data_IF_252615616006
#
_entry.id   IF_252615616006
#
_cell.length_a   1.000
_cell.length_b   1.000
_cell.length_c   1.000
_cell.angle_alpha   90.00
_cell.angle_beta   90.00
_cell.angle_gamma   90.00
#
_symmetry.space_group_name_H-M   'P 1'
#
loop_
_entity.id
_entity.type
_entity.pdbx_description
1 polymer ?
#
# COMPACT_ATOMS: atom_id res chain seq x y z
N UNK A 1 -10.84 -49.01 4.05
CA UNK A 1 -10.79 -48.21 5.02
C UNK A 1 -11.64 -47.86 6.29
N UNK A 2 -11.30 -47.83 7.41
CA UNK A 2 -11.78 -48.07 8.61
C UNK A 2 -12.77 -46.57 8.79
N UNK A 3 -13.52 -46.19 9.32
CA UNK A 3 -14.55 -44.74 10.23
C UNK A 3 -13.25 -44.34 10.45
N UNK A 4 -12.60 -44.26 11.05
CA UNK A 4 -11.27 -44.29 11.57
C UNK A 4 -9.93 -42.99 10.81
N UNK A 5 -9.76 -44.09 10.17
CA UNK A 5 -9.12 -43.76 8.94
C UNK A 5 -9.67 -42.75 8.21
N UNK A 6 -10.99 -42.55 8.16
CA UNK A 6 -12.07 -41.66 7.52
C UNK A 6 -11.54 -39.85 7.98
N UNK A 7 -11.93 -40.26 9.07
CA UNK A 7 -12.16 -39.40 10.24
C UNK A 7 -11.14 -38.73 10.27
N UNK A 8 -9.61 -39.15 10.66
CA UNK A 8 -8.38 -38.84 10.51
C UNK A 8 -7.82 -37.76 8.95
N UNK A 9 -8.33 -38.60 7.77
CA UNK A 9 -7.71 -37.95 6.57
C UNK A 9 -8.36 -36.33 6.70
N UNK A 10 -10.30 -36.81 7.28
CA UNK A 10 -10.46 -35.10 6.96
C UNK A 10 -10.41 -34.39 7.94
N UNK A 11 -9.79 -34.82 9.26
CA UNK A 11 -8.61 -33.36 10.11
C UNK A 11 -7.74 -33.32 9.59
N UNK A 12 -6.81 -33.97 8.98
CA UNK A 12 -5.12 -33.54 8.29
C UNK A 12 -6.08 -32.90 7.55
N UNK A 13 -6.86 -32.72 6.42
CA UNK A 13 -7.15 -31.93 5.36
C UNK A 13 -7.46 -30.33 5.66
N UNK A 14 -8.43 -30.22 7.09
CA UNK A 14 -8.99 -29.42 7.36
C UNK A 14 -7.72 -28.22 8.30
N UNK A 15 -6.42 -29.01 8.60
CA UNK A 15 -5.85 -28.71 9.35
C UNK A 15 -4.29 -28.14 8.00
N UNK A 16 -4.54 -28.81 6.78
CA UNK A 16 -3.16 -28.30 5.77
C UNK A 16 -4.35 -27.06 5.16
N UNK A 17 -5.31 -27.19 4.97
CA UNK A 17 -5.98 -26.05 4.37
C UNK A 17 -5.92 -24.55 5.01
N UNK A 18 -6.12 -24.90 6.83
CA UNK A 18 -5.62 -23.89 8.24
C UNK A 18 -4.42 -23.34 8.00
N UNK A 19 -2.89 -24.53 7.91
CA UNK A 19 -1.99 -23.58 7.71
C UNK A 19 -1.47 -22.91 6.28
N UNK A 20 -2.09 -23.62 5.25
CA UNK A 20 -2.03 -22.75 3.79
C UNK A 20 -2.70 -21.35 4.59
N UNK A 21 -3.61 -21.13 4.49
CA UNK A 21 -4.38 -19.66 4.79
C UNK A 21 -3.29 -18.63 5.74
N UNK A 22 -2.96 -19.16 6.60
CA UNK A 22 -2.07 -18.74 7.57
C UNK A 22 -0.26 -18.49 7.02
N UNK A 23 0.51 -19.57 5.94
CA UNK A 23 1.15 -19.18 5.38
C UNK A 23 0.71 -18.02 4.62
N UNK A 24 -0.30 -17.59 3.79
CA UNK A 24 -0.41 -16.49 2.95
C UNK A 24 -0.39 -15.34 3.28
N UNK A 25 -1.51 -15.49 4.54
CA UNK A 25 -1.41 -14.06 5.79
C UNK A 25 0.02 -13.86 5.80
N UNK A 26 1.26 -14.73 6.12
CA UNK A 26 2.45 -14.49 6.30
C UNK A 26 3.31 -13.97 5.32
N UNK A 27 2.67 -14.35 3.72
CA UNK A 27 3.53 -14.29 2.69
C UNK A 27 3.24 -12.72 2.64
N UNK A 28 1.65 -12.05 2.53
CA UNK A 28 1.40 -11.28 2.30
C UNK A 28 1.68 -9.82 3.13
N UNK A 29 1.83 -10.68 4.38
CA UNK A 29 2.42 -9.37 5.59
C UNK A 29 3.79 -9.14 5.08
N UNK A 30 4.55 -10.28 4.53
CA UNK A 30 6.08 -10.16 4.08
C UNK A 30 6.22 -9.12 2.96
N UNK A 31 5.86 -9.14 1.88
CA UNK A 31 5.37 -8.48 0.73
C UNK A 31 4.83 -7.12 1.10
N UNK A 32 4.10 -7.05 1.77
CA UNK A 32 3.80 -5.34 2.12
C UNK A 32 4.76 -4.53 3.18
N UNK A 33 5.45 -5.48 4.32
CA UNK A 33 6.81 -5.61 4.68
C UNK A 33 8.22 -5.08 4.04
N UNK A 34 8.22 -5.82 2.92
CA UNK A 34 9.18 -5.50 1.67
C UNK A 34 8.96 -4.46 0.68
N UNK A 35 7.82 -3.69 0.75
CA UNK A 35 7.48 -2.60 0.18
C UNK A 35 8.05 -1.25 1.05
N UNK A 36 7.67 -1.44 1.73
CA UNK A 36 7.85 -0.01 3.17
C UNK A 36 9.30 -0.20 3.33
N UNK A 37 10.32 -1.27 3.59
CA UNK A 37 11.83 -1.28 3.78
C UNK A 37 12.66 -0.55 2.39
N UNK A 38 11.84 -1.61 1.07
CA UNK A 38 12.59 -0.94 -0.37
C UNK A 38 12.65 0.86 -0.80
N UNK A 39 10.79 1.41 0.16
CA UNK A 39 10.66 2.52 -0.10
C UNK A 39 11.15 3.34 0.89
N UNK A 40 12.12 3.15 2.09
CA UNK A 40 12.87 3.60 3.18
C UNK A 40 14.02 3.69 3.14
N UNK A 41 14.70 2.70 2.01
CA UNK A 41 16.39 2.54 1.58
C UNK A 41 16.22 3.73 -0.12
N UNK A 42 14.80 3.74 -0.26
CA UNK A 42 15.04 4.78 -1.47
C UNK A 42 15.35 3.97 -2.46
N UNK A 43 14.96 2.43 -2.87
CA UNK A 43 15.03 1.44 -3.47
C UNK A 43 13.78 1.52 -4.35
N UNK A 44 13.29 2.44 -5.15
CA UNK A 44 12.30 2.51 -5.82
C UNK A 44 12.18 2.09 -6.81
N UNK A 45 13.14 1.62 -7.65
CA UNK A 45 13.10 1.06 -8.74
C UNK A 45 12.78 -0.41 -8.89
N UNK A 46 12.79 -0.93 -7.17
CA UNK A 46 12.87 -2.35 -7.24
C UNK A 46 11.03 -2.71 -7.28
N UNK A 47 10.32 -1.66 -6.88
CA UNK A 47 8.48 -1.28 -6.03
C UNK A 47 8.37 -2.21 -7.29
N UNK A 48 8.42 -1.91 -8.62
CA UNK A 48 7.04 -2.56 -9.34
C UNK A 48 7.36 -3.63 -9.46
N UNK A 49 8.48 -4.33 -8.89
CA UNK A 49 8.55 -5.90 -9.33
C UNK A 49 7.72 -6.69 -8.30
N UNK A 50 7.33 -5.83 -7.28
CA UNK A 50 6.56 -6.05 -6.10
C UNK A 50 4.45 -6.07 -6.78
N UNK A 51 4.38 -6.00 -7.90
CA UNK A 51 3.10 -5.99 -8.59
C UNK A 51 2.90 -7.26 -9.05
N UNK A 52 1.47 -7.27 -9.73
CA UNK A 52 1.28 -8.56 -10.38
C UNK A 52 2.20 -8.20 -12.11
N UNK A 53 2.51 -8.99 -12.95
CA UNK A 53 3.16 -8.49 -14.15
C UNK A 53 2.06 -9.08 -14.92
N UNK A 54 1.14 -10.37 -15.13
CA UNK A 54 0.70 -10.95 -15.88
C UNK A 54 -0.84 -10.48 -15.97
N UNK A 55 -1.10 -10.30 -14.48
CA UNK A 55 -2.78 -10.52 -14.36
C UNK A 55 -3.08 -9.03 -14.56
N UNK A 56 -4.13 -8.99 -15.54
CA UNK A 56 -4.76 -7.37 -16.07
C UNK A 56 -5.50 -6.79 -14.98
N UNK A 57 -5.28 -5.23 -15.39
CA UNK A 57 -5.96 -4.35 -14.45
C UNK A 57 -5.22 -3.63 -12.49
N UNK A 58 -4.09 -4.37 -12.61
CA UNK A 58 -3.12 -3.41 -12.25
C UNK A 58 -3.69 -2.18 -11.97
N UNK A 59 -3.44 -1.66 -10.38
CA UNK A 59 -3.50 -0.24 -10.19
C UNK A 59 -2.98 0.74 -9.68
N UNK A 60 -2.56 1.32 -9.30
CA UNK A 60 -1.40 2.59 -8.13
C UNK A 60 -2.51 3.54 -8.08
N UNK A 61 -3.03 4.29 -6.87
CA UNK A 61 -3.56 5.63 -6.94
C UNK A 61 -2.54 6.23 -5.14
N UNK A 62 -1.85 6.62 -5.43
CA UNK A 62 -1.08 7.34 -4.46
C UNK A 62 -1.73 8.88 -4.27
N UNK A 63 -2.51 9.20 -2.87
CA UNK A 63 -2.63 11.03 -2.32
C UNK A 63 -3.71 11.18 -3.62
N UNK A 64 -2.77 12.67 -4.31
CA UNK A 64 -3.26 13.30 -4.71
C UNK A 64 -2.92 13.04 -6.56
N UNK A 65 -2.14 12.06 -6.34
CA UNK A 65 -1.16 12.06 -7.91
C UNK A 65 -2.24 11.11 -8.56
N UNK A 66 -3.30 10.73 -8.54
CA UNK A 66 -4.26 10.56 -9.68
C UNK A 66 -3.22 8.58 -9.76
N UNK A 67 -4.62 8.22 -10.31
CA UNK A 67 -4.33 6.24 -10.72
C UNK A 67 -3.39 6.28 -11.81
N UNK A 68 -2.64 5.07 -11.78
CA UNK A 68 -1.39 4.73 -12.79
C UNK A 68 -2.61 3.32 -13.00
N UNK A 69 -2.44 3.43 -14.16
CA UNK A 69 -2.95 1.95 -14.87
C UNK A 69 -2.03 1.15 -15.25
N UNK A 70 -2.54 -0.33 -14.66
CA UNK A 70 -1.36 -1.40 -15.67
C UNK A 70 0.07 -1.27 -15.16
N UNK A 71 1.05 -2.54 -15.45
CA UNK A 71 2.47 -2.63 -14.26
C UNK A 71 2.98 -1.50 -15.37
N UNK A 72 2.56 -0.96 -16.45
CA UNK A 72 3.49 0.24 -17.12
C UNK A 72 3.37 1.71 -16.43
N UNK A 73 1.87 1.49 -15.84
CA UNK A 73 1.42 2.80 -14.56
C UNK A 73 2.28 2.85 -14.07
N UNK A 74 2.31 1.69 -13.29
CA UNK A 74 3.28 1.85 -11.55
C UNK A 74 4.35 1.75 -12.27
N UNK A 75 5.17 1.32 -13.20
CA UNK A 75 6.82 2.24 -13.57
C UNK A 75 6.80 3.33 -13.77
N UNK A 76 5.85 3.63 -14.52
CA UNK A 76 6.10 5.16 -15.18
C UNK A 76 6.42 6.11 -13.77
N UNK A 77 5.43 5.90 -12.70
CA UNK A 77 5.28 6.80 -11.15
C UNK A 77 6.37 6.49 -11.02
N UNK A 78 6.98 5.44 -10.50
CA UNK A 78 8.30 5.35 -9.76
C UNK A 78 9.39 5.43 -10.47
N UNK A 79 9.67 5.77 -11.97
CA UNK A 79 10.63 6.13 -12.64
C UNK A 79 10.83 7.32 -13.16
N UNK A 80 9.73 8.54 -12.58
CA UNK A 80 9.20 10.13 -12.70
C UNK A 80 9.17 10.70 -11.34
N UNK A 81 8.11 10.05 -11.11
CA UNK A 81 7.38 11.01 -9.85
C UNK A 81 8.63 10.49 -8.68
N UNK A 82 8.27 9.54 -8.44
CA UNK A 82 9.11 8.93 -7.25
C UNK A 82 10.22 8.25 -7.79
N UNK A 83 11.00 8.66 -8.64
CA UNK A 83 12.41 8.56 -9.43
C UNK A 83 13.17 8.35 -8.28
N UNK A 84 14.26 7.44 -8.08
CA UNK A 84 15.53 7.84 -7.26
C UNK A 84 16.39 8.35 -7.47
N UNK A 85 16.44 9.54 -8.89
CA UNK A 85 17.23 10.30 -9.16
C UNK A 85 16.84 11.38 -8.45
N UNK A 86 14.69 11.54 -7.83
CA UNK A 86 14.36 12.86 -7.05
C UNK A 86 15.07 12.47 -5.85
N UNK A 87 14.70 11.14 -5.02
CA UNK A 87 14.38 10.90 -4.17
C UNK A 87 16.09 10.85 -3.33
N UNK A 88 17.23 10.49 -4.13
CA UNK A 88 18.33 10.46 -3.96
C UNK A 88 18.83 11.48 -3.79
N UNK A 89 18.39 12.32 -2.93
CA UNK A 89 18.71 13.71 -2.80
C UNK A 89 19.38 14.49 -0.74
N UNK A 90 20.24 15.12 -1.04
CA UNK A 90 20.68 15.27 0.26
C UNK A 90 19.25 15.95 1.07
N UNK A 91 19.32 14.99 2.02
CA UNK A 91 17.73 15.09 3.36
C UNK A 91 16.86 14.59 3.12
N UNK A 92 16.86 14.20 2.06
CA UNK A 92 15.62 13.41 1.88
C UNK A 92 15.51 12.00 2.53
N UNK A 93 14.07 11.68 3.34
CA UNK A 93 13.64 10.57 4.37
C UNK A 93 11.87 10.63 3.80
N UNK A 94 11.38 8.84 3.88
CA UNK A 94 10.53 8.62 3.37
C UNK A 94 10.34 7.43 4.58
N UNK A 95 9.37 7.92 5.52
CA UNK A 95 9.29 6.26 6.22
C UNK A 95 7.76 6.54 6.15
N UNK A 96 7.68 5.28 5.65
CA UNK A 96 5.86 4.66 6.11
C UNK A 96 6.10 3.43 6.28
N UNK A 97 5.64 3.33 8.11
CA UNK A 97 5.58 2.22 9.19
C UNK A 97 4.24 1.26 9.01
N UNK A 98 4.53 0.65 7.77
CA UNK A 98 2.90 -0.43 7.87
C UNK A 98 2.94 -0.98 8.95
N UNK A 99 1.84 -0.80 9.70
CA UNK A 99 1.27 -1.05 10.82
C UNK A 99 -0.46 -1.78 10.92
N UNK A 100 -0.75 -2.61 11.97
CA UNK A 100 -1.90 -3.49 12.46
C UNK A 100 -2.74 -3.98 11.28
N UNK A 101 -2.18 -4.80 10.18
CA UNK A 101 -2.90 -5.11 9.21
C UNK A 101 -3.94 -5.69 9.62
N UNK A 102 -5.06 -5.76 8.99
CA UNK A 102 -6.19 -6.53 8.46
C UNK A 102 -6.43 -7.74 7.23
N UNK A 103 -6.12 -8.12 7.29
CA UNK A 103 -6.00 -9.26 5.69
C UNK A 103 -6.95 -10.24 5.69
N UNK A 104 -7.99 -10.32 4.96
CA UNK A 104 -8.50 -11.41 3.87
C UNK A 104 -8.29 -11.96 3.37
N UNK A 105 -8.31 -13.11 2.96
CA UNK A 105 -8.14 -13.80 1.80
C UNK A 105 -9.16 -15.03 1.49
N UNK A 106 -9.54 -14.77 0.40
CA UNK A 106 -10.55 -16.02 -0.32
C UNK A 106 -10.58 -17.10 -0.28
N UNK A 107 -11.48 -17.79 -0.03
CA UNK A 107 -11.34 -19.06 0.34
C UNK A 107 -10.81 -20.15 -0.35
N UNK A 108 -10.39 -19.69 -1.59
CA UNK A 108 -9.04 -20.60 -2.91
C UNK A 108 -8.21 -20.45 -2.66
N UNK A 109 -7.89 -19.27 -1.94
CA UNK A 109 -6.14 -18.44 -1.88
C UNK A 109 -5.59 -18.03 -2.78
N UNK A 110 -6.32 -17.55 -3.59
CA UNK A 110 -5.75 -16.96 -4.74
C UNK A 110 -6.04 -15.32 -5.01
N UNK A 111 -6.92 -14.61 -3.93
CA UNK A 111 -7.24 -13.22 -3.40
C UNK A 111 -7.14 -12.82 -2.24
N UNK A 112 -6.45 -11.78 -1.99
CA UNK A 112 -6.72 -10.96 -0.74
C UNK A 112 -6.94 -9.51 -0.64
N UNK A 113 -8.00 -9.46 0.16
CA UNK A 113 -7.53 -7.83 0.63
C UNK A 113 -7.45 -7.61 1.66
N UNK A 114 -6.43 -6.11 2.11
CA UNK A 114 -5.66 -5.71 3.28
C UNK A 114 -6.00 -4.23 3.26
N UNK A 115 -6.24 -3.66 4.35
CA UNK A 115 -6.02 -2.35 5.16
C UNK A 115 -5.04 -2.38 5.81
N UNK A 116 -3.72 -1.63 6.07
CA UNK A 116 -2.34 -0.99 6.72
C UNK A 116 -2.42 0.16 7.12
N UNK A 117 -2.45 0.63 8.44
CA UNK A 117 -2.18 2.07 8.95
C UNK A 117 -0.71 2.30 8.63
N UNK A 118 -0.37 3.56 7.93
CA UNK A 118 0.62 3.70 7.35
C UNK A 118 1.11 4.87 8.09
N UNK A 119 1.93 4.97 9.71
CA UNK A 119 2.83 6.13 10.27
C UNK A 119 3.78 6.42 10.28
N UNK A 120 4.17 7.55 9.87
CA UNK A 120 5.47 7.51 8.82
C UNK A 120 6.03 9.03 9.55
N UNK A 121 7.25 9.71 8.55
CA UNK A 121 7.81 10.96 9.16
C UNK A 121 8.87 11.02 7.48
N UNK A 122 8.45 12.34 7.14
CA UNK A 122 8.92 12.48 5.78
C UNK A 122 9.73 13.75 6.08
N UNK A 123 11.08 13.60 5.33
CA UNK A 123 11.59 15.10 4.83
C UNK A 123 11.95 15.44 3.36
N UNK A 124 11.46 16.67 3.21
CA UNK A 124 11.73 16.81 1.44
C UNK A 124 11.77 18.29 1.52
N UNK A 125 12.43 18.31 0.81
CA UNK A 125 13.08 19.51 0.17
C UNK A 125 12.43 20.50 -0.89
N UNK A 126 11.71 21.90 -0.38
CA UNK A 126 10.68 22.40 -1.00
C UNK A 126 10.83 24.06 -0.82
N UNK A 127 11.82 24.33 -1.96
CA UNK A 127 12.50 25.37 -2.43
C UNK A 127 13.77 25.53 -1.58
N UNK A 128 14.15 26.24 -0.65
CA UNK A 128 15.17 26.43 -0.31
C UNK A 128 15.08 26.22 0.87
N UNK A 129 14.42 25.43 1.76
CA UNK A 129 13.73 24.88 2.94
C UNK A 129 14.07 23.13 2.68
N UNK A 130 14.36 22.67 4.12
CA UNK A 130 13.94 21.50 3.92
C UNK A 130 13.15 21.50 5.04
N UNK A 131 11.49 20.56 4.83
CA UNK A 131 10.69 20.07 5.33
C UNK A 131 10.09 18.91 6.33
N UNK A 132 10.17 18.96 7.61
CA UNK A 132 9.90 17.75 8.74
C UNK A 132 8.90 17.66 8.64
N UNK A 133 7.84 16.20 8.22
CA UNK A 133 6.69 15.81 7.95
C UNK A 133 6.55 15.33 8.91
N UNK A 134 4.82 14.53 9.51
CA UNK A 134 4.74 13.84 10.23
C UNK A 134 3.67 13.20 9.53
N UNK A 135 3.71 12.38 9.08
CA UNK A 135 2.61 11.57 7.96
C UNK A 135 1.76 10.31 8.55
N UNK A 136 0.37 10.43 8.04
CA UNK A 136 -0.27 9.13 8.24
C UNK A 136 -1.38 9.26 7.31
N UNK A 137 -1.19 7.74 6.87
CA UNK A 137 -2.32 7.07 5.99
C UNK A 137 -2.74 6.14 6.29
N UNK A 138 -3.49 5.46 5.46
CA UNK A 138 -3.96 3.81 5.06
C UNK A 138 -3.07 3.61 3.74
N UNK A 139 -2.81 2.20 3.80
CA UNK A 139 -2.59 1.51 2.39
C UNK A 139 -3.94 0.51 2.34
N UNK A 140 -4.47 0.68 1.20
CA UNK A 140 -5.39 0.21 0.81
C UNK A 140 -5.59 -0.99 -0.31
N UNK A 141 -5.70 -1.90 -0.31
CA UNK A 141 -4.34 -3.21 -0.69
C UNK A 141 -5.64 -4.51 -1.26
N UNK A 142 -5.25 -4.69 -2.50
CA UNK A 142 -5.98 -5.92 -3.00
C UNK A 142 -4.80 -6.60 -3.55
N UNK A 143 -4.81 -7.75 -3.40
CA UNK A 143 -3.34 -8.80 -3.66
C UNK A 143 -4.04 -10.01 -4.75
N UNK A 144 -3.25 -10.66 -5.31
CA UNK A 144 -3.38 -11.41 -6.10
C UNK A 144 -2.09 -12.23 -6.20
N UNK A 145 -2.56 -13.86 -6.34
CA UNK A 145 -1.41 -14.84 -6.11
C UNK A 145 -1.41 -15.17 -7.85
N UNK A 146 -0.27 -14.84 -8.13
CA UNK A 146 0.15 -14.97 -9.82
C UNK A 146 2.08 -16.42 -9.98
N UNK A 147 1.74 -17.32 -10.06
CA UNK A 147 2.69 -18.52 -10.47
C UNK A 147 2.97 -18.75 -9.17
N UNK A 148 2.07 -18.89 -7.92
CA UNK A 148 2.10 -19.16 -6.89
C UNK A 148 2.61 -18.25 -5.62
N UNK A 149 3.09 -17.21 -6.63
CA UNK A 149 3.73 -15.63 -4.97
C UNK A 149 2.76 -14.65 -5.37
N UNK A 150 2.73 -14.18 -3.72
CA UNK A 150 1.67 -13.25 -3.79
C UNK A 150 2.29 -11.73 -3.97
N UNK A 151 1.59 -11.09 -4.82
CA UNK A 151 1.76 -10.23 -5.81
C UNK A 151 0.49 -8.76 -5.62
N UNK A 152 1.24 -7.77 -5.21
CA UNK A 152 -0.19 -6.59 -5.52
C UNK A 152 -0.83 -6.55 -6.61
N UNK A 153 -1.49 -6.32 -6.57
CA UNK A 153 -2.55 -6.12 -7.51
C UNK A 153 -3.80 -4.76 -7.91
N UNK A 154 -4.10 -4.22 -6.91
CA UNK A 154 -4.17 -2.70 -6.65
C UNK A 154 -3.67 -2.23 -5.58
N UNK A 155 -3.28 -1.30 -5.36
CA UNK A 155 -2.44 -0.21 -4.14
C UNK A 155 -2.91 0.78 -4.38
N UNK A 156 -3.59 1.75 -2.97
CA UNK A 156 -3.84 3.02 -2.99
C UNK A 156 -3.21 3.22 -1.62
N UNK A 157 -2.79 4.41 -1.29
CA UNK A 157 -2.25 4.86 -0.49
C UNK A 157 -3.29 6.46 0.01
N UNK A 158 -4.36 6.65 1.17
CA UNK A 158 -5.51 6.97 1.25
C UNK A 158 -4.90 7.75 2.67
N UNK A 159 -4.46 9.04 1.99
CA UNK A 159 -3.73 9.91 3.42
C UNK A 159 -4.38 10.80 4.22
N UNK A 160 -4.29 10.35 5.03
CA UNK A 160 -5.02 11.03 6.56
C UNK A 160 -4.50 12.79 7.03
N UNK A 161 -2.86 12.25 6.88
CA UNK A 161 -2.56 13.79 6.76
C UNK A 161 -0.77 13.96 6.71
N UNK A 162 -0.15 14.75 5.81
CA UNK A 162 0.99 14.99 5.96
C UNK A 162 1.40 16.79 6.19
N UNK A 163 1.81 17.03 7.49
CA UNK A 163 1.54 17.95 8.18
C UNK A 163 3.11 18.45 8.74
N UNK A 164 3.46 20.27 8.59
CA UNK A 164 4.66 20.14 9.19
C UNK A 164 4.81 19.73 10.80
N UNK A 165 6.28 19.37 11.29
CA UNK A 165 5.94 18.83 12.90
C UNK A 165 5.88 19.89 13.48
N UNK A 166 6.45 20.76 13.26
CA UNK A 166 5.74 22.45 13.90
C UNK A 166 4.30 23.05 14.07
N UNK A 167 3.52 22.48 13.55
CA UNK A 167 2.75 22.96 13.42
C UNK A 167 1.21 22.22 13.69
N UNK A 168 1.47 20.77 13.52
CA UNK A 168 0.30 19.97 13.27
C UNK A 168 -0.51 19.23 12.44
N UNK A 169 -1.25 18.83 12.11
CA UNK A 169 -2.76 18.43 11.04
C UNK A 169 -3.06 19.26 11.56
N UNK A 170 -3.95 19.79 12.95
CA UNK A 170 -4.93 20.42 13.22
C UNK A 170 -4.99 21.78 12.21
N UNK A 171 -3.93 22.41 12.52
CA UNK A 171 -3.53 23.85 11.84
C UNK A 171 -3.01 23.54 10.19
N UNK A 172 -2.41 22.57 10.04
CA UNK A 172 -1.61 22.56 8.97
C UNK A 172 -1.74 21.29 7.97
N UNK A 173 -2.57 20.34 7.34
CA UNK A 173 -3.08 18.93 7.62
C UNK A 173 -2.18 18.30 6.26
N UNK A 174 -1.99 18.93 5.45
CA UNK A 174 -1.18 18.71 3.86
C UNK A 174 -0.46 20.04 3.50
N UNK A 175 0.66 19.53 3.98
CA UNK A 175 1.86 20.23 2.61
C UNK A 175 2.64 19.01 1.97
N UNK A 176 2.15 20.08 0.60
CA UNK A 176 2.58 19.11 -0.34
C UNK A 176 1.81 18.83 -1.26
N UNK A 177 1.93 18.36 -2.58
CA UNK A 177 1.41 17.70 -3.92
C UNK A 177 2.05 16.96 -4.44
N UNK A 178 1.31 16.07 -4.89
CA UNK A 178 1.99 15.21 -5.95
C UNK A 178 1.21 15.12 -7.32
N UNK A 179 0.38 15.68 -7.23
CA UNK A 179 -0.35 16.10 -8.25
C UNK A 179 0.31 17.37 -9.13
N UNK A 180 0.87 18.28 -8.21
CA UNK A 180 1.75 19.07 -9.10
C UNK A 180 3.24 18.54 -9.09
N UNK A 181 3.47 17.34 -8.61
CA UNK A 181 4.96 16.86 -8.99
C UNK A 181 5.34 17.02 -10.23
N UNK A 182 7.07 17.50 -10.68
CA UNK A 182 7.34 17.28 -12.17
C UNK A 182 7.01 15.67 -13.07
N UNK A 183 6.28 15.57 -13.69
CA UNK A 183 6.71 13.72 -14.64
C UNK A 183 5.34 13.33 -13.96
N UNK A 184 4.39 13.97 -13.30
CA UNK A 184 3.34 13.48 -13.08
C UNK A 184 1.79 13.53 -14.04
N UNK A 185 1.84 12.08 -14.15
CA UNK A 185 0.71 11.79 -15.50
C UNK A 185 -0.19 11.18 -15.46
N UNK A 186 -1.17 11.21 -14.38
CA UNK A 186 -1.89 9.55 -14.63
C UNK A 186 -2.71 9.42 -15.40
N UNK A 187 -3.42 8.19 -15.57
CA UNK A 187 -4.46 7.94 -16.16
C UNK A 187 -5.60 8.77 -16.03
N UNK A 188 -6.33 8.60 -14.74
CA UNK A 188 -7.44 8.82 -14.20
C UNK A 188 -7.29 9.95 -13.01
N UNK A 189 -7.91 10.83 -12.40
CA UNK A 189 -7.78 11.56 -11.09
C UNK A 189 -8.15 10.32 -10.49
N UNK A 190 -7.38 11.23 -9.14
CA UNK A 190 -7.21 10.33 -7.81
C UNK A 190 -8.38 10.27 -7.61
N UNK A 191 -8.54 8.86 -6.85
CA UNK A 191 -9.87 8.68 -6.15
C UNK A 191 -9.67 8.90 -4.26
N UNK A 192 -11.07 9.03 -3.65
CA UNK A 192 -10.95 9.33 -2.01
C UNK A 192 -10.16 10.05 -1.36
N UNK A 193 -9.65 11.11 -2.05
CA UNK A 193 -8.39 11.98 -1.53
C UNK A 193 -9.19 13.47 -0.43
N UNK A 194 -9.18 12.79 0.43
CA UNK A 194 -9.99 13.43 2.04
C UNK A 194 -9.41 13.17 2.90
N UNK A 195 -7.79 14.39 3.13
CA UNK A 195 -7.26 14.60 3.91
C UNK A 195 -8.35 14.91 5.32
N UNK A 196 -7.45 15.40 6.52
CA UNK A 196 -8.29 15.54 7.62
C UNK A 196 -8.51 17.29 7.75
N UNK A 197 -9.63 17.46 8.10
CA UNK A 197 -10.14 18.90 8.44
C UNK A 197 -11.11 19.02 9.49
N UNK A 198 -10.32 20.60 10.00
CA UNK A 198 -11.48 20.78 11.68
C UNK A 198 -12.37 21.38 11.31
N UNK A 199 -13.07 21.61 9.75
CA UNK A 199 -13.96 21.90 9.37
C UNK A 199 -15.34 21.30 8.99
N UNK A 200 -14.90 20.14 8.76
CA UNK A 200 -15.96 18.71 8.51
C UNK A 200 -16.36 17.62 9.14
N UNK A 201 -16.79 16.77 9.35
CA UNK A 201 -16.95 15.52 9.55
C UNK A 201 -15.80 14.62 8.84
N UNK A 202 -15.18 14.30 9.38
CA UNK A 202 -13.68 13.03 8.98
C UNK A 202 -14.05 11.89 8.66
N UNK A 203 -13.47 11.39 7.10
CA UNK A 203 -13.83 10.24 7.13
C UNK A 203 -12.91 9.65 6.82
N UNK A 204 -11.71 8.28 7.40
CA UNK A 204 -10.89 7.73 7.13
C UNK A 204 -10.93 6.71 6.52
N UNK A 205 -10.95 6.22 4.78
CA UNK A 205 -11.28 4.86 4.27
C UNK A 205 -10.01 4.32 3.99
N UNK A 206 -9.92 2.90 3.75
CA UNK A 206 -11.10 2.51 4.00
C UNK A 206 -11.35 1.58 5.08
N UNK A 207 -12.68 1.38 5.46
CA UNK A 207 -12.78 0.02 6.50
C UNK A 207 -12.10 -0.88 6.79
N UNK A 208 -11.87 -1.70 7.55
CA UNK A 208 -11.06 -3.07 7.60
C UNK A 208 -11.97 -4.19 6.30
N UNK A 209 -11.38 -4.69 5.65
CA UNK A 209 -11.77 -6.18 4.89
C UNK A 209 -12.70 -6.73 5.15
N UNK A 210 -14.27 -6.88 4.89
CA UNK A 210 -15.07 -7.66 5.17
C UNK A 210 -14.90 -9.39 4.57
N UNK A 211 -14.93 -10.02 4.91
CA UNK A 211 -14.21 -11.45 4.06
C UNK A 211 -14.81 -11.81 3.09
N UNK A 212 -14.53 -12.68 2.34
CA UNK A 212 -15.32 -12.95 1.02
C UNK A 212 -16.44 -13.83 1.31
N UNK A 213 -17.29 -13.52 0.22
CA UNK A 213 -18.83 -14.13 0.14
C UNK A 213 -18.65 -15.67 -0.42
N UNK A 214 -17.26 -16.30 -0.88
CA UNK A 214 -17.15 -17.39 -1.50
C UNK A 214 -16.94 -18.75 -0.43
#
# INVERSE_FOLDING_TARGET
MSQDLKAEIAQLKAQVAELYKTKDYLEIWKLQSRYAHLYFMLRNSEIPSLFAQKTPGVSMDIEDAGIYEGIKGVRRFWTTVLSEERTHSPGWLAVHMTCNPIIEINKDGTKAKGVWFSHGSVSMRRENKMDCLLCLGKYDMDYVKEDGEWKFFRLAYRIAYMCPLDKGWVEEPITGSIAGAPGNTPDKPATNYLPYSKYRINIFPPPPPEPYDD
#
